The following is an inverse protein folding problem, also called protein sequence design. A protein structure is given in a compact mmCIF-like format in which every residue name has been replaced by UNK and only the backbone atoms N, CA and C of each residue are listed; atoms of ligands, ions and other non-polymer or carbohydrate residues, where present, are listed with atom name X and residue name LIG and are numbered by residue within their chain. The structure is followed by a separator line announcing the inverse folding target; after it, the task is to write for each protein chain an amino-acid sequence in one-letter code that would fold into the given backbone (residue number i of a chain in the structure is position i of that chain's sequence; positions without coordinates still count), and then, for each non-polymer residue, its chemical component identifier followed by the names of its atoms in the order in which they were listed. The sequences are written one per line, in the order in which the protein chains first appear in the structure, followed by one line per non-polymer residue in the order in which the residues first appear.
data_IF_262902505445
#
_entry.id   IF_262902505445
#
_cell.length_a   1.000
_cell.length_b   1.000
_cell.length_c   1.000
_cell.angle_alpha   90.00
_cell.angle_beta   90.00
_cell.angle_gamma   90.00
#
_symmetry.space_group_name_H-M   'P 1'
#
loop_
_entity.id
_entity.type
_entity.pdbx_description
1 polymer ?
#
# COMPACT_ATOMS: atom_id res chain seq x y z
N UNK A 1 -21.63 -2.35 -15.65
CA UNK A 1 -20.74 -1.45 -14.69
C UNK A 1 -19.75 -0.66 -15.51
N UNK A 2 -18.90 -0.80 -16.52
CA UNK A 2 -18.37 -0.16 -17.34
C UNK A 2 -18.76 1.10 -18.03
N UNK A 3 -19.98 1.14 -18.14
CA UNK A 3 -20.98 2.46 -18.85
C UNK A 3 -20.64 3.37 -17.70
N UNK A 4 -20.40 2.78 -16.40
CA UNK A 4 -21.09 3.76 -15.41
C UNK A 4 -19.86 4.76 -14.66
N UNK A 5 -18.66 3.93 -15.34
CA UNK A 5 -17.38 4.30 -15.21
C UNK A 5 -16.20 4.98 -16.07
N UNK A 6 -17.11 5.24 -17.21
CA UNK A 6 -17.08 6.57 -18.40
C UNK A 6 -15.70 5.87 -19.15
N UNK A 7 -15.78 4.49 -19.66
CA UNK A 7 -14.83 4.39 -20.28
C UNK A 7 -14.96 3.27 -21.93
N UNK A 8 -16.37 2.79 -21.93
CA UNK A 8 -17.03 2.18 -23.01
C UNK A 8 -16.52 2.37 -24.63
N UNK A 9 -15.74 3.66 -24.70
CA UNK A 9 -15.35 3.64 -26.23
C UNK A 9 -13.88 3.53 -25.92
N UNK A 10 -13.02 3.89 -25.16
CA UNK A 10 -11.69 3.88 -25.42
C UNK A 10 -10.96 2.67 -25.43
N UNK A 11 -9.80 2.87 -26.44
CA UNK A 11 -9.37 1.50 -26.59
C UNK A 11 -9.59 0.44 -26.89
N UNK A 12 -10.99 0.12 -27.57
CA UNK A 12 -11.85 -0.49 -28.36
C UNK A 12 -11.09 -2.03 -29.54
N UNK A 13 -10.22 -0.97 -30.17
CA UNK A 13 -9.79 -1.25 -31.31
C UNK A 13 -8.49 -2.93 -30.37
N UNK A 14 -8.42 -2.27 -29.33
CA UNK A 14 -7.40 -3.38 -28.67
C UNK A 14 -7.62 -4.17 -27.94
N UNK A 15 -8.86 -3.92 -27.21
CA UNK A 15 -9.88 -4.73 -26.83
C UNK A 15 -10.71 -6.14 -27.89
N UNK A 16 -10.35 -5.56 -28.71
CA UNK A 16 -10.74 -6.93 -30.08
C UNK A 16 -9.56 -7.53 -30.52
N UNK A 17 -7.98 -6.82 -29.91
CA UNK A 17 -6.91 -7.69 -30.45
C UNK A 17 -6.49 -6.59 -31.40
N UNK A 18 -6.84 -6.01 -32.10
CA UNK A 18 -6.62 -5.10 -33.20
C UNK A 18 -5.81 -3.57 -32.63
N UNK A 19 -4.19 -4.71 -32.71
CA UNK A 19 -3.50 -3.13 -32.22
C UNK A 19 -2.67 -2.31 -33.30
N UNK A 20 -1.92 -1.30 -33.20
CA UNK A 20 -1.48 -0.45 -34.06
C UNK A 20 -0.57 -0.97 -34.44
N UNK A 21 -0.25 -1.11 -36.20
CA UNK A 21 0.97 -1.85 -36.79
C UNK A 21 2.29 -0.33 -36.30
N UNK A 22 1.93 0.65 -36.42
CA UNK A 22 2.95 0.89 -35.62
C UNK A 22 3.96 0.62 -34.39
N UNK A 23 3.46 -0.06 -33.46
CA UNK A 23 3.91 -0.88 -32.24
C UNK A 23 4.84 -1.68 -33.16
N UNK A 24 6.37 -1.19 -33.07
CA UNK A 24 7.76 -1.70 -33.89
C UNK A 24 7.09 -3.21 -32.98
N UNK A 25 7.89 -4.53 -33.34
CA UNK A 25 7.54 -5.72 -32.47
C UNK A 25 8.18 -5.47 -31.57
N UNK A 26 7.94 -6.08 -30.70
CA UNK A 26 8.79 -6.09 -28.96
C UNK A 26 9.66 -7.17 -29.36
N UNK A 27 10.53 -6.99 -28.39
CA UNK A 27 12.10 -7.90 -28.66
C UNK A 27 11.16 -9.15 -28.23
N UNK A 28 11.16 -10.18 -28.57
CA UNK A 28 11.56 -11.59 -27.77
C UNK A 28 11.43 -11.27 -26.34
N UNK A 29 11.06 -11.75 -25.20
CA UNK A 29 11.09 -12.24 -23.95
C UNK A 29 10.34 -11.27 -23.04
N UNK A 30 9.05 -10.57 -23.59
CA UNK A 30 8.43 -9.67 -22.99
C UNK A 30 7.21 -10.19 -21.93
N UNK A 31 7.49 -9.56 -20.56
CA UNK A 31 6.55 -9.96 -19.43
C UNK A 31 5.60 -9.27 -20.01
N UNK A 32 4.53 -10.06 -20.15
CA UNK A 32 2.72 -9.73 -20.07
C UNK A 32 1.90 -9.30 -18.88
N UNK A 33 1.71 -8.19 -18.30
CA UNK A 33 1.45 -8.27 -16.76
C UNK A 33 0.04 -7.62 -17.14
N UNK A 34 -0.92 -8.81 -16.66
CA UNK A 34 -2.44 -8.58 -16.44
C UNK A 34 -3.22 -7.51 -15.32
N UNK A 35 -3.95 -6.49 -14.99
CA UNK A 35 -4.24 -5.87 -14.34
C UNK A 35 -5.56 -4.93 -14.50
N UNK A 36 -6.55 -5.05 -13.97
CA UNK A 36 -7.55 -5.16 -14.08
C UNK A 36 -8.22 -3.41 -13.23
N UNK A 37 -8.08 -3.70 -12.06
CA UNK A 37 -8.55 -2.43 -10.97
C UNK A 37 -7.14 -1.22 -11.47
N UNK A 38 -7.64 -0.02 -11.18
CA UNK A 38 -6.52 0.91 -10.14
C UNK A 38 -5.68 0.20 -9.04
N UNK A 39 -6.32 -0.15 -8.20
CA UNK A 39 -5.44 -1.38 -7.20
C UNK A 39 -4.21 -2.30 -7.81
N UNK A 40 -4.68 -2.53 -8.57
CA UNK A 40 -4.17 -3.66 -9.20
C UNK A 40 -3.29 -2.94 -10.08
N UNK A 41 -3.48 -2.30 -10.70
CA UNK A 41 -2.06 -1.07 -11.24
C UNK A 41 -1.04 -1.06 -10.59
N UNK A 42 -1.23 -0.38 -9.93
CA UNK A 42 -0.37 0.36 -8.60
C UNK A 42 0.48 -1.41 -7.92
N UNK A 43 0.18 -1.91 -7.79
CA UNK A 43 1.00 -3.52 -7.65
C UNK A 43 2.09 -3.90 -8.58
N UNK A 44 1.60 -3.87 -10.26
CA UNK A 44 1.70 -3.90 -11.37
C UNK A 44 2.71 -3.26 -11.44
N UNK A 45 2.89 -1.78 -11.12
CA UNK A 45 3.76 -0.94 -11.35
C UNK A 45 5.03 -1.00 -10.67
N UNK A 46 4.36 -1.26 -9.23
CA UNK A 46 5.85 -1.35 -8.34
C UNK A 46 6.43 -2.69 -8.79
N UNK A 47 5.81 -3.81 -8.79
CA UNK A 47 6.36 -5.48 -9.29
C UNK A 47 6.99 -5.19 -10.41
N UNK A 48 6.51 -4.07 -11.60
CA UNK A 48 7.51 -3.99 -12.83
C UNK A 48 8.76 -3.22 -12.78
N UNK A 49 9.02 -1.96 -12.15
CA UNK A 49 9.88 -1.09 -11.64
C UNK A 49 10.50 -2.26 -10.79
N UNK A 50 10.41 -3.10 -9.74
CA UNK A 50 11.46 -3.77 -9.39
C UNK A 50 12.10 -5.03 -10.14
N UNK A 51 11.51 -5.53 -11.30
CA UNK A 51 11.76 -6.68 -12.19
C UNK A 51 12.51 -5.93 -13.25
N UNK A 52 11.86 -4.70 -13.98
CA UNK A 52 13.20 -3.86 -14.81
C UNK A 52 14.16 -4.00 -14.33
N UNK A 53 14.52 -3.33 -13.33
CA UNK A 53 15.42 -2.96 -12.44
C UNK A 53 16.53 -3.93 -12.52
N UNK A 54 16.31 -5.43 -11.91
CA UNK A 54 16.78 -6.71 -11.49
C UNK A 54 17.19 -7.67 -12.80
N UNK A 55 16.21 -7.21 -13.69
CA UNK A 55 16.34 -8.04 -15.26
C UNK A 55 16.35 -7.11 -16.45
N UNK A 56 16.10 -5.87 -16.43
CA UNK A 56 16.11 -5.77 -17.57
C UNK A 56 15.11 -5.87 -18.52
N UNK A 57 15.11 -5.54 -19.53
CA UNK A 57 14.03 -5.84 -20.80
C UNK A 57 13.39 -4.80 -20.91
N UNK A 58 12.09 -5.58 -21.00
CA UNK A 58 10.31 -4.74 -21.49
C UNK A 58 9.42 -5.52 -20.75
N UNK A 59 8.34 -4.49 -20.84
CA UNK A 59 7.11 -5.23 -20.34
C UNK A 59 5.41 -5.10 -21.16
N UNK A 60 4.92 -5.29 -21.38
CA UNK A 60 3.33 -5.14 -21.78
C UNK A 60 2.71 -5.46 -20.10
N UNK A 61 1.74 -4.09 -19.44
CA UNK A 61 0.94 -4.05 -18.45
C UNK A 61 -0.50 -3.41 -19.47
N UNK A 62 -1.13 -4.56 -19.73
CA UNK A 62 -2.61 -4.82 -20.38
C UNK A 62 -3.83 -4.33 -19.09
N UNK A 63 -4.36 -3.32 -19.32
CA UNK A 63 -5.03 -2.99 -18.03
C UNK A 63 -7.06 -2.81 -19.12
N UNK A 64 -7.67 -3.49 -17.86
CA UNK A 64 -9.44 -3.56 -18.18
C UNK A 64 -10.06 -2.30 -18.34
N UNK A 65 -9.55 -1.65 -17.38
CA UNK A 65 -10.27 -0.20 -16.88
C UNK A 65 -9.57 1.12 -17.79
N UNK A 66 -10.64 1.94 -18.14
CA UNK A 66 -10.02 2.82 -18.10
C UNK A 66 -9.65 4.06 -17.14
N UNK A 67 -9.69 4.15 -15.91
CA UNK A 67 -8.96 4.31 -14.59
C UNK A 67 -7.64 4.18 -14.90
N UNK A 68 -7.43 2.41 -14.68
CA UNK A 68 -6.30 1.51 -14.23
C UNK A 68 -5.54 2.24 -15.82
N UNK A 69 -5.93 2.14 -17.07
CA UNK A 69 -5.24 2.90 -18.23
C UNK A 69 -4.52 3.93 -18.11
N UNK A 70 -5.54 4.91 -17.58
CA UNK A 70 -5.24 6.32 -17.04
C UNK A 70 -3.76 5.85 -16.20
N UNK A 71 -4.22 5.23 -15.10
CA UNK A 71 -3.13 5.16 -13.82
C UNK A 71 -1.88 5.23 -14.86
N UNK A 72 -1.66 4.11 -15.27
CA UNK A 72 -0.90 3.12 -16.00
C UNK A 72 0.22 3.75 -17.14
N UNK A 73 -0.28 5.04 -17.96
CA UNK A 73 -0.18 6.02 -18.62
C UNK A 73 0.80 6.85 -17.82
N UNK A 74 -0.13 7.41 -16.90
CA UNK A 74 0.89 8.52 -16.17
C UNK A 74 1.71 8.27 -15.19
N UNK A 75 2.36 6.78 -15.06
CA UNK A 75 3.48 6.19 -14.46
C UNK A 75 4.87 6.39 -15.43
N UNK A 76 4.35 6.47 -17.09
CA UNK A 76 5.53 7.07 -17.59
C UNK A 76 6.59 6.15 -17.57
N UNK A 77 6.16 4.76 -17.66
CA UNK A 77 7.29 3.96 -16.84
C UNK A 77 8.15 3.47 -18.08
N UNK A 78 9.78 3.75 -18.39
CA UNK A 78 10.58 3.13 -19.30
C UNK A 78 10.69 1.66 -19.44
N UNK A 79 10.35 1.33 -20.30
CA UNK A 79 10.33 -0.25 -20.74
C UNK A 79 9.01 -0.77 -20.49
N UNK A 80 7.94 -0.18 -20.15
CA UNK A 80 6.51 -0.79 -20.26
C UNK A 80 5.76 0.06 -21.31
N UNK A 81 5.36 -0.95 -21.96
CA UNK A 81 3.64 -0.78 -22.87
C UNK A 81 2.62 -0.86 -22.49
N UNK A 82 1.89 0.35 -22.46
CA UNK A 82 0.63 -0.09 -21.24
C UNK A 82 -0.35 -0.32 -23.10
N UNK A 83 -0.98 -0.91 -22.67
CA UNK A 83 -2.26 -1.11 -23.74
C UNK A 83 -3.82 -1.40 -22.94
N UNK A 84 -4.80 -1.73 -23.59
CA UNK A 84 -5.90 -2.34 -23.12
C UNK A 84 -6.20 -3.86 -23.32
N UNK A 85 -6.34 -4.71 -22.13
CA UNK A 85 -6.33 -5.74 -22.12
C UNK A 85 -7.50 -6.76 -23.82
N UNK A 86 -7.38 -7.47 -24.43
CA UNK A 86 -8.52 -8.27 -24.85
C UNK A 86 -9.71 -8.41 -24.07
N UNK A 87 -10.79 -8.51 -24.53
CA UNK A 87 -11.89 -9.27 -24.04
C UNK A 87 -11.96 -10.81 -24.03
N UNK A 88 -12.06 -11.33 -23.05
CA UNK A 88 -12.30 -12.68 -22.85
C UNK A 88 -13.21 -13.77 -24.02
N UNK A 89 -12.79 -13.06 -25.19
CA UNK A 89 -13.94 -13.78 -26.08
C UNK A 89 -13.38 -14.91 -26.88
N UNK A 90 -13.49 -15.89 -27.52
CA UNK A 90 -12.72 -16.79 -28.06
C UNK A 90 -12.04 -16.15 -29.25
N UNK A 91 -10.78 -16.92 -29.44
CA UNK A 91 -9.82 -15.83 -30.42
C UNK A 91 -8.81 -14.49 -29.81
N UNK A 92 -9.67 -13.94 -28.96
CA UNK A 92 -8.90 -12.56 -28.98
C UNK A 92 -7.81 -12.50 -28.42
N UNK A 93 -8.01 -13.01 -27.39
CA UNK A 93 -6.31 -13.48 -26.04
C UNK A 93 -5.62 -13.86 -26.88
N UNK A 94 -5.43 -14.99 -27.74
CA UNK A 94 -4.64 -15.83 -28.79
C UNK A 94 -4.30 -14.17 -29.88
N UNK A 95 -5.26 -13.67 -30.39
CA UNK A 95 -4.42 -12.51 -31.36
C UNK A 95 -3.05 -11.52 -30.37
N UNK A 96 -3.76 -11.19 -29.40
CA UNK A 96 -2.96 -10.41 -28.26
C UNK A 96 -1.81 -10.66 -28.29
N UNK A 97 -1.47 -12.59 -27.32
CA UNK A 97 -0.55 -13.11 -27.73
C UNK A 97 0.09 -13.45 -29.10
N UNK A 98 -0.15 -13.51 -30.09
CA UNK A 98 0.69 -13.52 -31.31
C UNK A 98 1.28 -12.57 -31.58
N UNK A 99 0.24 -11.03 -31.16
CA UNK A 99 1.34 -9.95 -31.23
C UNK A 99 2.02 -9.41 -30.88
N UNK A 100 2.56 -9.70 -29.30
CA UNK A 100 3.60 -9.81 -28.47
C UNK A 100 4.19 -10.27 -28.07
N UNK A 101 4.41 -12.02 -28.46
CA UNK A 101 4.85 -13.07 -28.00
C UNK A 101 5.36 -12.62 -26.85
N UNK A 102 4.50 -12.76 -25.64
CA UNK A 102 5.43 -12.88 -24.18
C UNK A 102 5.94 -14.56 -24.16
N UNK A 103 7.34 -13.88 -22.83
CA UNK A 103 7.49 -15.00 -22.42
C UNK A 103 7.02 -15.62 -21.56
N UNK A 104 6.73 -14.55 -20.66
CA UNK A 104 5.71 -15.08 -19.07
C UNK A 104 4.47 -14.41 -19.33
N UNK A 105 3.41 -14.88 -18.80
CA UNK A 105 2.30 -14.24 -18.21
C UNK A 105 1.92 -13.83 -16.51
N UNK A 106 1.97 -12.98 -16.13
CA UNK A 106 1.81 -12.18 -14.76
C UNK A 106 0.15 -11.86 -14.56
N UNK A 107 -0.64 -12.61 -13.87
CA UNK A 107 -1.95 -11.99 -13.45
C UNK A 107 -1.73 -11.51 -11.83
N UNK A 108 -2.04 -10.21 -12.01
CA UNK A 108 -2.54 -9.37 -10.76
C UNK A 108 -3.90 -10.02 -9.76
N UNK A 109 -3.55 -10.68 -8.62
CA UNK A 109 -4.25 -10.85 -7.62
C UNK A 109 -5.16 -12.04 -8.05
N UNK A 110 -6.80 -11.64 -8.48
CA UNK A 110 -7.86 -13.06 -8.72
C UNK A 110 -8.03 -13.56 -9.98
N UNK A 111 -7.82 -12.50 -11.33
CA UNK A 111 -7.92 -12.60 -12.17
C UNK A 111 -7.87 -13.50 -13.49
N UNK A 112 -8.63 -14.62 -13.28
CA UNK A 112 -7.94 -15.37 -13.95
C UNK A 112 -9.55 -15.83 -15.03
N UNK A 113 -9.31 -15.50 -16.68
CA UNK A 113 -10.13 -15.29 -17.39
C UNK A 113 -10.29 -16.70 -18.12
N UNK A 114 -11.08 -17.44 -18.47
CA UNK A 114 -11.23 -18.52 -19.10
C UNK A 114 -10.10 -18.91 -20.32
N UNK A 115 -11.17 -18.26 -21.56
CA UNK A 115 -10.69 -18.12 -22.55
C UNK A 115 -8.98 -17.23 -22.75
N UNK A 116 -8.31 -16.45 -21.94
CA UNK A 116 -7.14 -15.76 -22.15
C UNK A 116 -6.19 -17.19 -21.41
N UNK A 117 -6.48 -17.88 -20.58
CA UNK A 117 -5.69 -18.78 -19.57
C UNK A 117 -5.51 -20.12 -20.49
N UNK A 118 -6.78 -20.45 -21.43
CA UNK A 118 -6.42 -21.49 -22.47
C UNK A 118 -5.56 -20.90 -23.45
N UNK A 119 -5.46 -19.64 -24.38
CA UNK A 119 -5.21 -19.54 -25.13
C UNK A 119 -3.32 -18.64 -24.55
N UNK A 120 -2.65 -18.79 -23.75
CA UNK A 120 -1.83 -18.97 -22.86
C UNK A 120 -1.03 -20.13 -22.90
N UNK A 121 -1.75 -21.63 -22.37
CA UNK A 121 -1.85 -22.49 -22.48
C UNK A 121 -0.97 -23.20 -23.37
N UNK A 122 -2.07 -22.68 -24.49
CA UNK A 122 -1.93 -24.10 -26.45
C UNK A 122 -0.63 -23.36 -26.84
N UNK A 123 -0.75 -22.25 -26.48
CA UNK A 123 0.92 -21.38 -26.74
C UNK A 123 2.00 -22.42 -25.99
N UNK A 124 1.95 -22.59 -25.00
CA UNK A 124 2.97 -22.77 -24.34
C UNK A 124 3.47 -22.00 -23.23
N UNK A 125 2.79 -20.92 -23.03
CA UNK A 125 3.16 -19.66 -22.30
C UNK A 125 2.75 -20.19 -20.83
N UNK A 126 4.02 -19.69 -19.90
CA UNK A 126 4.28 -20.02 -18.46
C UNK A 126 3.20 -18.85 -18.02
N UNK A 127 2.23 -19.21 -17.17
CA UNK A 127 1.60 -18.24 -16.49
C UNK A 127 1.48 -18.47 -14.90
N UNK A 128 2.19 -17.14 -14.22
CA UNK A 128 2.24 -16.82 -12.87
C UNK A 128 1.15 -15.93 -11.97
N UNK A 129 0.00 -16.37 -11.25
CA UNK A 129 -0.81 -15.10 -10.43
C UNK A 129 0.12 -14.33 -9.35
N UNK A 130 0.06 -13.27 -9.26
CA UNK A 130 0.98 -12.35 -8.01
C UNK A 130 -0.26 -11.84 -7.18
N UNK A 131 0.10 -11.68 -6.08
CA UNK A 131 -0.47 -10.77 -4.98
C UNK A 131 -1.72 -11.52 -5.15
N UNK A 132 -2.04 -12.61 -5.05
CA UNK A 132 -2.82 -13.34 -5.09
C UNK A 132 -3.90 -13.78 -3.96
N UNK A 133 -5.19 -13.19 -3.61
CA UNK A 133 -6.20 -12.75 -2.48
C UNK A 133 -7.34 -13.31 -3.02
N UNK A 134 -7.83 -13.90 -1.56
CA UNK A 134 -9.46 -14.57 -2.30
C UNK A 134 -10.30 -14.14 -0.83
N UNK A 135 -11.40 -13.42 -1.24
CA UNK A 135 -12.73 -12.89 -0.14
C UNK A 135 -13.36 -14.76 0.00
N UNK A 136 -13.52 -14.71 0.96
CA UNK A 136 -14.60 -15.44 1.88
C UNK A 136 -15.83 -15.92 0.88
N UNK A 137 -16.53 -15.02 0.26
CA UNK A 137 -17.33 -14.93 -0.61
C UNK A 137 -17.14 -15.30 -1.89
N UNK A 138 -15.72 -15.18 -2.41
CA UNK A 138 -15.59 -15.74 -3.59
C UNK A 138 -15.20 -16.83 -3.25
N UNK A 139 -14.44 -17.63 -2.57
CA UNK A 139 -14.12 -18.86 -2.19
C UNK A 139 -15.38 -19.78 -2.04
N UNK A 140 -16.56 -19.15 -1.68
CA UNK A 140 -17.82 -19.70 -1.61
C UNK A 140 -18.26 -20.42 -2.49
N UNK A 141 -18.35 -19.12 -3.91
CA UNK A 141 -18.76 -19.06 -5.10
C UNK A 141 -17.65 -20.09 -5.74
N UNK A 142 -16.57 -20.54 -6.25
CA UNK A 142 -15.55 -21.35 -6.94
C UNK A 142 -15.56 -22.45 -5.75
N UNK A 143 -16.00 -22.84 -4.63
CA UNK A 143 -16.00 -23.93 -4.19
C UNK A 143 -17.27 -24.96 -4.62
N UNK A 144 -18.57 -24.00 -4.72
CA UNK A 144 -19.80 -24.35 -5.64
C UNK A 144 -19.74 -25.14 -6.76
N UNK A 145 -18.18 -25.03 -7.72
CA UNK A 145 -18.50 -25.24 -9.19
C UNK A 145 -16.79 -25.60 -9.10
N UNK A 146 -16.34 -26.61 -8.20
CA UNK A 146 -14.70 -26.66 -7.42
C UNK A 146 -14.60 -27.78 -8.92
N UNK A 147 -15.22 -28.46 -9.43
CA UNK A 147 -14.53 -28.91 -10.61
C UNK A 147 -13.99 -27.60 -12.34
N UNK A 148 -14.66 -27.23 -12.09
CA UNK A 148 -14.44 -26.00 -13.02
C UNK A 148 -13.64 -24.91 -12.60
N UNK A 149 -13.53 -24.84 -11.32
CA UNK A 149 -12.36 -23.84 -10.44
C UNK A 149 -10.83 -24.39 -11.23
N UNK A 150 -11.09 -25.66 -10.56
CA UNK A 150 -9.87 -26.92 -10.05
C UNK A 150 -9.15 -27.01 -12.01
N UNK A 151 -10.16 -26.36 -13.45
CA UNK A 151 -9.81 -27.08 -14.01
C UNK A 151 -8.81 -25.64 -14.97
N UNK A 152 -9.70 -24.19 -14.57
CA UNK A 152 -9.24 -23.00 -14.23
C UNK A 152 -8.13 -22.85 -13.95
N UNK A 153 -7.88 -23.19 -12.61
CA UNK A 153 -6.90 -22.59 -12.05
C UNK A 153 -5.52 -24.13 -12.00
N UNK A 154 -6.07 -25.13 -13.08
CA UNK A 154 -4.63 -26.00 -13.61
C UNK A 154 -4.00 -25.35 -14.79
N UNK A 155 -4.19 -24.43 -15.39
CA UNK A 155 -3.31 -23.31 -15.95
C UNK A 155 -2.15 -22.51 -15.52
N UNK A 156 -1.86 -22.20 -13.85
CA UNK A 156 -1.33 -21.31 -13.57
C UNK A 156 -0.17 -22.00 -12.92
N UNK A 157 1.12 -21.75 -13.47
CA UNK A 157 2.15 -22.78 -13.17
C UNK A 157 3.07 -22.06 -12.21
N UNK A 158 2.33 -20.51 -11.38
CA UNK A 158 2.94 -20.29 -10.04
C UNK A 158 1.98 -19.63 -9.57
N UNK A 159 2.04 -19.60 -8.46
CA UNK A 159 0.80 -18.30 -7.34
C UNK A 159 1.79 -18.05 -6.30
N UNK A 160 1.92 -16.90 -6.14
CA UNK A 160 2.22 -16.07 -5.23
C UNK A 160 1.26 -15.70 -4.14
N UNK A 161 0.82 -16.07 -2.96
CA UNK A 161 -0.24 -15.60 -2.42
C UNK A 161 0.13 -14.62 -1.41
N UNK A 162 -0.66 -14.15 -0.77
CA UNK A 162 -0.37 -12.93 0.73
C UNK A 162 -0.05 -13.64 2.19
N UNK A 163 -0.74 -14.28 2.43
CA UNK A 163 -0.51 -14.88 3.85
C UNK A 163 -1.22 -16.61 3.45
N UNK A 164 -1.06 -17.38 4.86
CA UNK A 164 -1.13 -18.69 4.57
C UNK A 164 -2.41 -19.19 4.74
N UNK A 165 -3.51 -18.17 4.83
CA UNK A 165 -4.74 -18.25 5.16
C UNK A 165 -5.31 -18.58 3.88
N UNK A 166 -4.58 -17.00 2.65
CA UNK A 166 -4.83 -17.69 1.48
C UNK A 166 -4.18 -19.11 0.61
N UNK A 167 -3.60 -19.51 1.40
CA UNK A 167 -2.52 -20.54 0.85
C UNK A 167 -4.66 -21.73 0.87
N UNK A 168 -4.74 -21.92 2.04
CA UNK A 168 -6.09 -23.06 2.50
C UNK A 168 -6.99 -22.42 1.71
N UNK A 169 -7.61 -21.09 1.54
CA UNK A 169 -8.53 -20.91 0.63
C UNK A 169 -8.72 -21.63 -0.69
N UNK A 170 -7.46 -21.13 -1.54
CA UNK A 170 -7.05 -21.72 -3.15
C UNK A 170 -7.06 -23.16 -3.04
N UNK A 171 -6.61 -23.61 -1.92
CA UNK A 171 -6.37 -24.88 -2.11
C UNK A 171 -7.90 -26.01 -1.84
N UNK A 172 -8.78 -25.51 -0.94
CA UNK A 172 -10.25 -25.70 -0.98
C UNK A 172 -10.99 -25.76 -2.51
N UNK A 173 -10.22 -24.91 -3.36
CA UNK A 173 -11.07 -24.69 -4.37
C UNK A 173 -10.00 -25.45 -5.83
N UNK A 174 -9.14 -26.02 -5.61
CA UNK A 174 -8.35 -27.12 -6.45
C UNK A 174 -7.19 -26.43 -7.17
N UNK A 175 -6.85 -25.47 -6.59
CA UNK A 175 -5.29 -25.05 -6.65
C UNK A 175 -4.57 -25.75 -6.08
N UNK A 176 -3.51 -26.84 -7.00
CA UNK A 176 -1.99 -27.71 -6.50
C UNK A 176 -1.51 -27.00 -5.17
N UNK A 177 -1.11 -27.41 -4.61
CA UNK A 177 -0.43 -26.92 -3.51
C UNK A 177 1.11 -26.73 -3.87
N UNK A 178 1.60 -27.89 -4.99
CA UNK A 178 2.78 -27.55 -4.97
C UNK A 178 2.88 -26.07 -6.24
N UNK A 179 2.23 -25.18 -6.62
CA UNK A 179 2.45 -24.26 -7.39
C UNK A 179 2.18 -23.10 -6.47
N UNK A 180 1.64 -22.83 -4.84
CA UNK A 180 1.19 -22.06 -4.22
C UNK A 180 2.65 -21.38 -3.56
N UNK A 181 2.87 -20.55 -3.70
CA UNK A 181 3.60 -19.64 -2.27
C UNK A 181 3.24 -18.40 -1.93
N UNK A 182 3.82 -18.51 -0.54
CA UNK A 182 3.50 -17.56 0.27
C UNK A 182 4.60 -16.28 0.44
N UNK A 183 4.37 -15.32 -0.87
CA UNK A 183 4.97 -14.34 -1.28
C UNK A 183 4.85 -13.26 -0.17
N UNK A 184 3.68 -12.90 -0.10
CA UNK A 184 3.34 -11.99 1.04
C UNK A 184 2.54 -10.65 0.12
N UNK A 185 2.14 -9.35 0.80
CA UNK A 185 1.53 -8.63 0.12
C UNK A 185 2.33 -7.62 -0.61
N UNK A 186 2.72 -7.36 -2.01
CA UNK A 186 3.43 -6.33 -2.97
C UNK A 186 2.86 -4.64 -2.03
N UNK A 187 1.49 -4.61 -2.29
CA UNK A 187 0.78 -3.64 -1.64
C UNK A 187 1.64 -2.87 -0.75
N UNK A 188 2.21 -3.83 0.55
CA UNK A 188 2.36 -3.88 1.72
C UNK A 188 4.21 -3.82 2.38
N UNK A 189 4.47 -4.21 1.05
CA UNK A 189 6.12 -4.24 0.84
C UNK A 189 6.58 -2.76 0.93
N UNK A 190 7.50 -2.56 2.37
CA UNK A 190 8.64 -1.26 2.02
C UNK A 190 9.82 -1.97 2.12
N UNK A 191 10.67 -1.15 1.49
CA UNK A 191 12.06 -1.72 1.03
C UNK A 191 12.88 -1.44 2.55
N UNK A 192 12.32 -0.80 2.96
CA UNK A 192 13.39 -0.07 4.16
C UNK A 192 12.63 0.02 5.49
N UNK A 193 12.17 -0.89 6.36
CA UNK A 193 11.64 -0.54 7.64
C UNK A 193 12.59 -1.33 8.95
N UNK A 194 13.70 -1.23 8.65
CA UNK A 194 14.73 -1.20 10.05
C UNK A 194 14.42 0.38 10.79
N UNK A 195 14.37 -0.01 12.30
CA UNK A 195 13.67 0.60 13.46
C UNK A 195 15.34 1.55 13.05
N UNK A 196 15.14 2.62 12.46
CA UNK A 196 16.48 3.66 12.67
C UNK A 196 16.48 3.81 14.67
N UNK A 197 18.08 3.83 14.88
CA UNK A 197 18.42 4.54 16.18
C UNK A 197 17.56 5.87 15.96
N UNK A 198 17.20 6.58 17.47
CA UNK A 198 16.76 7.64 17.58
C UNK A 198 17.69 8.71 17.30
N UNK A 199 17.10 9.80 16.23
CA UNK A 199 18.42 11.05 16.25
C UNK A 199 18.71 11.71 17.17
N UNK A 200 20.05 11.75 17.84
CA UNK A 200 20.51 12.34 18.74
C UNK A 200 20.12 13.97 19.03
N UNK A 201 20.21 14.54 17.63
CA UNK A 201 19.60 15.93 18.01
C UNK A 201 18.08 15.96 18.03
N UNK A 202 17.24 15.22 17.56
CA UNK A 202 16.19 15.31 17.82
C UNK A 202 15.12 15.19 19.53
N UNK A 203 16.27 13.96 20.27
CA UNK A 203 15.92 13.59 21.44
C UNK A 203 16.43 14.73 22.37
N UNK A 204 17.54 15.10 21.81
CA UNK A 204 17.56 16.26 22.73
C UNK A 204 16.62 17.55 22.84
N UNK A 205 16.50 18.25 21.62
CA UNK A 205 15.15 18.81 21.30
C UNK A 205 13.92 18.45 22.33
N UNK A 206 13.54 17.09 22.20
CA UNK A 206 12.51 16.88 22.48
C UNK A 206 12.41 16.71 24.40
N UNK A 207 13.64 16.28 24.49
CA UNK A 207 13.76 16.45 26.23
C UNK A 207 13.50 18.02 26.63
N UNK A 208 13.91 18.62 26.03
CA UNK A 208 14.13 19.72 26.38
C UNK A 208 12.53 20.75 26.42
N UNK A 209 11.82 20.13 25.68
CA UNK A 209 10.38 20.49 24.95
C UNK A 209 9.16 20.22 25.82
N UNK A 210 9.52 18.68 25.76
CA UNK A 210 7.84 17.98 26.67
C UNK A 210 8.41 17.28 28.13
N UNK A 211 9.65 17.98 28.53
CA UNK A 211 9.19 17.74 30.48
C UNK A 211 8.56 17.14 31.25
N UNK A 212 9.32 15.93 30.64
CA UNK A 212 8.65 14.43 31.06
C UNK A 212 6.94 14.48 30.36
N UNK A 213 6.55 14.71 29.67
CA UNK A 213 5.35 14.40 29.27
C UNK A 213 5.85 13.24 28.06
N UNK A 214 4.44 12.44 28.19
CA UNK A 214 4.58 11.65 26.30
C UNK A 214 4.49 12.25 25.45
N UNK A 215 5.08 11.48 24.20
CA UNK A 215 4.94 12.46 22.79
C UNK A 215 3.91 11.97 22.39
N UNK A 216 3.03 12.72 21.81
CA UNK A 216 1.97 12.25 20.81
C UNK A 216 2.30 13.27 19.77
N UNK A 217 2.92 12.17 18.64
CA UNK A 217 3.02 12.61 16.98
C UNK A 217 1.71 12.60 16.25
N UNK A 218 1.52 13.91 15.75
CA UNK A 218 0.66 14.30 14.90
C UNK A 218 1.44 14.00 13.30
N UNK A 219 0.81 12.64 12.70
CA UNK A 219 1.49 12.81 11.65
C UNK A 219 0.90 12.98 10.53
N UNK A 220 1.59 13.89 9.53
CA UNK A 220 0.70 14.31 8.53
C UNK A 220 -0.63 14.72 8.41
N UNK A 221 -0.44 15.88 9.59
CA UNK A 221 -1.70 16.17 9.27
C UNK A 221 -2.50 17.57 8.24
N UNK A 222 -3.70 17.09 8.40
CA UNK A 222 -4.30 18.66 7.34
C UNK A 222 -4.83 19.88 8.17
N UNK A 223 -5.82 20.61 7.04
CA UNK A 223 -6.43 21.38 7.51
C UNK A 223 -7.25 21.41 8.83
N UNK A 224 -6.93 22.22 10.47
CA UNK A 224 -7.50 21.76 10.91
C UNK A 224 -7.17 20.79 12.30
N UNK A 225 -6.81 19.84 12.21
CA UNK A 225 -6.05 18.99 12.40
C UNK A 225 -5.06 18.88 13.66
N UNK A 226 -4.22 19.63 13.14
CA UNK A 226 -3.32 20.09 14.61
C UNK A 226 -3.81 20.68 15.01
N UNK A 227 -4.82 21.65 15.82
CA UNK A 227 -5.36 22.23 16.89
C UNK A 227 -6.16 21.02 17.24
N UNK A 228 -7.08 19.91 16.67
CA UNK A 228 -7.75 19.29 17.25
C UNK A 228 -7.05 17.99 17.88
N UNK A 229 -5.61 17.75 17.35
CA UNK A 229 -4.77 16.62 17.71
C UNK A 229 -4.07 17.24 19.15
N UNK A 230 -3.64 18.40 18.87
CA UNK A 230 -2.80 19.38 20.40
C UNK A 230 -3.42 19.11 21.62
N UNK A 231 -4.88 19.94 21.22
CA UNK A 231 -5.80 19.71 22.56
C UNK A 231 -6.21 18.33 22.63
N UNK A 232 -6.37 17.71 21.92
CA UNK A 232 -6.74 16.01 22.76
C UNK A 232 -5.43 15.64 23.10
N UNK A 233 -4.31 15.80 22.65
CA UNK A 233 -3.07 15.10 23.47
C UNK A 233 -2.62 16.11 24.78
N UNK A 234 -3.01 17.35 24.86
CA UNK A 234 -3.13 18.43 25.85
C UNK A 234 -3.96 17.59 27.31
N UNK A 235 -5.17 16.89 26.96
CA UNK A 235 -6.04 16.65 27.53
C UNK A 235 -5.60 15.48 28.10
N UNK A 236 -5.22 14.44 27.71
CA UNK A 236 -4.40 13.09 27.64
C UNK A 236 -3.31 13.21 28.71
N UNK A 237 -2.58 14.78 28.59
CA UNK A 237 -1.37 14.48 29.36
C UNK A 237 -0.15 14.39 28.76
N UNK A 238 -0.29 14.24 27.21
CA UNK A 238 0.95 14.43 26.40
C UNK A 238 1.77 15.99 25.92
N UNK A 239 2.79 15.69 25.37
CA UNK A 239 3.54 16.79 24.74
C UNK A 239 2.72 16.39 22.79
N UNK A 240 2.39 17.60 22.26
CA UNK A 240 2.25 17.23 20.90
C UNK A 240 3.74 17.84 20.26
N UNK A 241 3.72 17.08 19.32
CA UNK A 241 4.58 16.97 18.26
C UNK A 241 3.89 17.22 16.88
N UNK A 242 3.96 18.61 16.22
CA UNK A 242 2.92 18.61 14.88
C UNK A 242 3.98 18.19 13.96
N UNK A 243 3.47 17.11 12.86
CA UNK A 243 4.41 16.99 11.02
C UNK A 243 3.10 17.25 10.28
N UNK A 244 2.97 18.67 9.54
CA UNK A 244 1.59 18.33 8.96
C UNK A 244 2.54 17.85 7.85
N UNK A 245 1.35 17.56 6.60
CA UNK A 245 1.69 17.13 5.31
C UNK A 245 2.26 17.55 4.05
N UNK A 246 2.27 18.94 4.20
CA UNK A 246 2.73 20.08 3.59
C UNK A 246 3.47 21.00 4.65
N UNK A 247 4.81 21.12 4.36
CA UNK A 247 5.83 22.64 5.12
C UNK A 247 5.16 23.82 5.55
N UNK A 248 4.88 24.13 3.94
CA UNK A 248 4.36 24.95 3.52
C UNK A 248 3.05 26.22 4.01
N UNK A 249 2.91 24.56 4.99
CA UNK A 249 1.64 25.27 5.64
C UNK A 249 1.64 25.83 7.25
N UNK A 250 2.96 26.25 7.41
CA UNK A 250 3.37 26.49 8.88
C UNK A 250 2.61 28.00 9.05
N UNK A 251 3.18 28.73 8.42
CA UNK A 251 2.31 29.84 8.99
C UNK A 251 0.61 29.67 9.02
N UNK A 252 -0.12 28.92 8.45
CA UNK A 252 -1.18 28.91 8.61
C UNK A 252 -1.62 27.82 10.13
N UNK A 253 -0.28 26.93 10.42
CA UNK A 253 -0.88 26.01 11.37
C UNK A 253 -0.19 26.58 12.82
N UNK A 254 0.61 27.67 12.75
CA UNK A 254 0.85 28.07 13.64
C UNK A 254 0.34 29.70 14.23
N UNK A 255 -0.86 30.22 12.83
CA UNK A 255 -1.81 30.94 13.54
C UNK A 255 -3.12 30.26 13.89
N UNK A 256 -3.15 29.13 13.37
CA UNK A 256 -4.81 28.43 13.60
C UNK A 256 -4.10 27.91 15.51
N UNK A 257 -2.93 27.41 16.00
CA UNK A 257 -2.66 26.89 17.31
C UNK A 257 -2.10 28.38 18.27
N UNK A 258 -1.83 29.46 17.42
CA UNK A 258 -1.62 30.21 18.24
C UNK A 258 -3.13 31.28 18.86
N UNK A 259 -4.19 30.89 18.17
CA UNK A 259 -5.09 31.65 18.09
C UNK A 259 -5.95 30.87 19.51
N UNK A 260 -5.23 29.48 19.93
CA UNK A 260 -5.63 28.61 20.90
C UNK A 260 -4.66 28.91 21.87
N UNK A 261 -3.89 30.17 22.00
CA UNK A 261 -3.06 30.30 23.00
C UNK A 261 -1.92 29.37 22.89
N UNK A 262 -1.99 28.22 22.03
CA UNK A 262 -0.18 27.89 22.14
C UNK A 262 0.67 28.53 21.78
N UNK A 263 1.31 28.23 22.45
CA UNK A 263 3.16 28.66 21.98
C UNK A 263 3.38 27.74 21.15
N UNK A 264 3.92 27.76 19.59
CA UNK A 264 4.79 26.80 18.85
C UNK A 264 5.92 27.13 18.44
N UNK A 265 6.64 26.17 18.73
CA UNK A 265 8.01 26.09 18.42
C UNK A 265 8.54 25.42 17.29
N UNK A 266 9.06 26.46 16.19
CA UNK A 266 9.41 25.84 14.62
C UNK A 266 10.43 25.36 14.92
N UNK A 267 10.55 24.15 13.45
CA UNK A 267 11.91 23.39 13.81
C UNK A 267 12.91 24.05 12.93
N UNK A 268 12.52 24.77 12.22
CA UNK A 268 13.48 25.97 11.06
C UNK A 268 13.77 27.15 12.16
N UNK A 269 13.39 27.36 13.17
CA UNK A 269 13.74 28.24 13.85
C UNK A 269 14.67 28.19 14.98
N UNK A 270 15.26 26.86 15.01
CA UNK A 270 16.36 26.13 15.31
C UNK A 270 16.41 26.77 16.75
N UNK A 271 16.17 27.59 17.84
CA UNK A 271 15.96 28.28 19.16
C UNK A 271 14.81 27.91 19.87
N UNK A 272 15.14 27.39 20.98
CA UNK A 272 14.01 26.63 22.18
C UNK A 272 14.70 28.23 23.19
N UNK A 273 12.96 28.72 23.75
CA UNK A 273 12.99 29.33 24.44
C UNK A 273 13.56 29.21 25.84
N UNK A 274 13.82 29.96 26.49
CA UNK A 274 14.33 29.52 27.73
C UNK A 274 12.88 29.14 28.75
N UNK A 275 11.91 30.55 28.43
CA UNK A 275 11.10 30.39 29.38
C UNK A 275 9.62 29.63 28.04
N UNK A 276 8.90 28.36 28.42
CA UNK A 276 7.93 27.87 27.52
C UNK A 276 7.29 28.38 28.70
N UNK A 277 5.81 28.26 27.62
CA UNK A 277 4.38 28.30 28.11
C UNK A 277 3.92 26.52 28.89
N UNK A 278 2.87 26.90 29.27
CA UNK A 278 2.46 26.01 29.55
C UNK A 278 1.59 24.89 28.36
N UNK A 279 1.22 25.34 27.98
CA UNK A 279 0.34 24.57 26.04
C UNK A 279 1.45 25.17 25.05
N UNK A 280 2.97 24.29 25.19
CA UNK A 280 3.65 24.31 24.13
C UNK A 280 3.45 23.43 23.05
N UNK A 281 3.55 23.23 22.07
CA UNK A 281 4.23 22.35 20.81
C UNK A 281 5.23 22.29 20.09
N UNK A 282 5.74 21.62 19.51
CA UNK A 282 6.86 21.27 18.66
C UNK A 282 5.99 20.95 17.08
N UNK A 283 6.46 22.21 16.22
CA UNK A 283 6.18 21.92 14.71
C UNK A 283 7.14 21.93 13.85
N UNK A 284 7.17 20.52 12.92
CA UNK A 284 8.01 19.92 12.28
C UNK A 284 7.58 20.72 10.92
N UNK A 285 8.53 21.61 10.42
CA UNK A 285 7.95 22.91 8.71
C UNK A 285 9.13 22.20 7.68
N UNK A 286 9.61 21.15 7.98
CA UNK A 286 10.73 20.59 7.07
C UNK A 286 10.09 19.06 6.53
N UNK A 287 10.76 18.94 5.54
CA UNK A 287 10.63 17.66 4.74
C UNK A 287 11.57 16.44 4.98
N UNK A 288 10.95 15.56 4.87
CA UNK A 288 11.75 14.03 5.14
C UNK A 288 12.07 13.87 6.24
N UNK A 289 12.09 14.79 7.52
CA UNK A 289 12.15 14.29 9.02
C UNK A 289 11.02 13.34 9.73
N UNK A 290 10.10 13.12 9.17
CA UNK A 290 8.73 12.57 9.66
C UNK A 290 8.93 11.14 10.32
N UNK A 291 9.74 10.22 9.11
CA UNK A 291 10.20 9.20 10.39
C UNK A 291 11.26 9.62 11.23
N UNK A 292 12.11 10.02 11.76
CA UNK A 292 13.21 10.25 12.77
C UNK A 292 12.41 10.68 13.76
N UNK A 293 11.04 11.50 13.68
CA UNK A 293 10.32 12.38 14.69
C UNK A 293 9.61 10.86 15.19
N UNK A 294 8.98 10.33 14.39
CA UNK A 294 8.55 9.17 14.71
C UNK A 294 8.63 7.85 15.73
N UNK A 295 10.18 7.95 15.46
CA UNK A 295 10.85 6.71 16.17
C UNK A 295 11.02 7.40 17.90
N UNK A 296 10.76 8.78 17.98
CA UNK A 296 10.74 9.67 19.36
C UNK A 296 9.21 9.33 19.72
N UNK A 297 8.24 9.20 19.28
CA UNK A 297 6.29 9.10 20.12
C UNK A 297 6.53 8.07 20.67
N UNK A 298 5.46 8.35 21.77
CA UNK A 298 5.26 7.34 22.24
C UNK A 298 3.48 6.77 22.14
N UNK A 299 2.81 7.75 20.89
CA UNK A 299 1.81 7.74 20.28
C UNK A 299 1.69 8.53 18.68
N UNK A 300 1.61 8.05 17.35
CA UNK A 300 1.13 8.42 16.45
C UNK A 300 0.08 8.73 16.02
N UNK A 301 -0.89 9.93 15.98
CA UNK A 301 -2.63 9.85 15.42
C UNK A 301 -1.77 10.56 13.82
N UNK A 302 -2.91 9.48 13.49
CA UNK A 302 -2.35 9.36 11.92
C UNK A 302 -3.16 11.40 10.99
N UNK A 303 -3.21 11.72 10.07
CA UNK A 303 -3.79 13.08 9.93
C UNK A 303 -3.88 12.72 8.73
N UNK A 304 -5.13 13.23 8.44
CA UNK A 304 -6.00 13.58 7.19
C UNK A 304 -7.15 12.26 6.99
N UNK A 305 -7.57 11.78 8.91
CA UNK A 305 -8.44 10.74 8.86
C UNK A 305 -9.26 11.21 10.06
N UNK A 306 -9.21 12.67 10.52
CA UNK A 306 -10.13 12.81 11.45
C UNK A 306 -11.48 14.00 10.57
N UNK A 307 -10.79 15.02 9.71
CA UNK A 307 -11.66 16.30 9.15
C UNK A 307 -11.69 16.32 7.55
N UNK A 308 -10.78 15.51 6.87
CA UNK A 308 -11.25 14.99 5.63
C UNK A 308 -10.82 13.73 5.08
N UNK A 309 -11.49 13.22 4.29
CA UNK A 309 -11.58 12.00 3.79
C UNK A 309 -10.18 11.36 3.10
N UNK A 310 -9.88 10.01 3.07
CA UNK A 310 -8.81 9.20 2.82
C UNK A 310 -7.56 8.61 3.65
N UNK A 311 -7.12 9.52 4.95
CA UNK A 311 -6.26 9.33 5.66
C UNK A 311 -5.00 9.16 4.75
N UNK A 312 -3.56 9.48 5.63
CA UNK A 312 -2.58 9.48 5.52
C UNK A 312 -2.12 7.73 5.68
N UNK A 313 -0.60 7.59 5.28
CA UNK A 313 -0.03 6.21 5.31
C UNK A 313 0.49 5.62 6.80
N UNK A 314 -0.27 4.90 7.70
CA UNK A 314 0.07 4.52 9.25
C UNK A 314 1.24 3.83 9.01
N UNK A 315 1.73 2.92 7.88
CA UNK A 315 2.82 2.00 7.84
C UNK A 315 4.08 2.17 8.54
N UNK A 316 4.45 3.55 8.54
CA UNK A 316 5.77 4.05 8.81
C UNK A 316 5.71 3.94 10.57
N UNK A 317 4.76 4.53 10.91
CA UNK A 317 4.94 4.35 12.60
C UNK A 317 4.59 2.96 12.97
N UNK A 318 3.60 2.55 11.92
CA UNK A 318 3.67 0.63 12.47
C UNK A 318 5.33 0.63 12.50
N UNK A 319 5.89 0.28 11.30
CA UNK A 319 7.58 -0.15 11.00
C UNK A 319 8.21 0.38 12.46
N UNK A 320 8.24 1.83 12.84
CA UNK A 320 8.78 2.19 14.03
C UNK A 320 8.84 1.70 14.99
N UNK A 321 7.56 0.77 15.26
CA UNK A 321 6.73 -0.17 16.29
C UNK A 321 5.95 1.02 17.43
N UNK A 322 6.04 2.35 17.05
CA UNK A 322 4.91 3.19 17.44
C UNK A 322 3.11 2.83 17.82
N UNK A 323 2.79 2.73 18.78
CA UNK A 323 1.45 3.07 18.88
C UNK A 323 0.57 3.64 17.62
N UNK A 324 -0.22 3.34 16.91
CA UNK A 324 -1.14 4.06 16.14
C UNK A 324 -2.17 4.00 16.25
N UNK A 325 -2.99 5.14 16.17
CA UNK A 325 -4.67 5.84 16.39
C UNK A 325 -4.95 6.47 15.16
N UNK A 326 -6.11 6.22 15.14
CA UNK A 326 -6.17 7.14 13.56
C UNK A 326 -8.12 7.16 13.47
N UNK A 327 -8.49 8.37 13.15
CA UNK A 327 -9.85 8.39 12.82
C UNK A 327 -10.55 7.55 12.13
N UNK A 328 -11.77 8.14 11.57
CA UNK A 328 -12.91 7.05 10.87
C UNK A 328 -12.42 7.25 9.69
N UNK A 329 -12.11 8.00 8.98
CA UNK A 329 -11.88 8.64 7.01
C UNK A 329 -10.03 7.99 6.72
N UNK A 330 -10.00 6.52 6.31
CA UNK A 330 -8.84 6.08 6.14
C UNK A 330 -8.96 5.20 5.02
N UNK A 331 -9.77 5.56 3.58
CA UNK A 331 -10.05 5.17 2.78
C UNK A 331 -8.99 4.73 1.88
N UNK A 332 -8.26 5.63 1.60
CA UNK A 332 -7.01 5.57 0.91
C UNK A 332 -5.97 4.14 1.01
N UNK A 333 -6.51 3.78 2.81
CA UNK A 333 -5.46 2.78 3.42
C UNK A 333 -6.21 1.58 3.89
N UNK A 334 -7.98 1.64 3.49
CA UNK A 334 -8.62 1.07 3.88
C UNK A 334 -8.04 -0.80 4.00
N UNK A 335 -7.30 -0.85 2.50
CA UNK A 335 -6.51 -2.53 2.88
C UNK A 335 -5.45 -2.93 4.08
N UNK A 336 -4.73 -1.75 4.45
CA UNK A 336 -3.54 -1.73 5.84
C UNK A 336 -4.32 -1.72 6.92
N UNK A 337 -5.30 -0.92 6.94
CA UNK A 337 -5.94 -0.45 8.17
C UNK A 337 -6.23 -1.63 8.64
N UNK A 338 -7.23 -2.75 7.52
CA UNK A 338 -8.16 -3.77 8.17
C UNK A 338 -7.34 -5.04 8.33
N UNK A 339 -5.76 -5.15 7.84
CA UNK A 339 -4.62 -5.96 7.78
C UNK A 339 -4.64 -5.56 9.07
N UNK A 340 -4.12 -4.54 10.07
CA UNK A 340 -3.67 -4.53 11.44
C UNK A 340 -5.02 -4.22 12.34
N UNK A 341 -5.57 -3.74 12.10
CA UNK A 341 -7.52 -4.52 12.65
C UNK A 341 -7.43 -5.81 12.95
N UNK A 342 -7.35 -6.35 12.32
CA UNK A 342 -7.57 -8.13 12.28
C UNK A 342 -6.70 -8.73 13.04
N UNK A 343 -5.35 -7.84 13.61
CA UNK A 343 -4.66 -8.21 14.87
C UNK A 343 -4.36 -7.44 15.57
N UNK A 344 -5.01 -6.59 15.88
CA UNK A 344 -5.81 -6.09 17.11
C UNK A 344 -4.43 -4.72 17.27
N UNK A 345 -4.18 -4.27 16.18
CA UNK A 345 -2.77 -3.70 16.30
C UNK A 345 -2.70 -1.99 15.80
N UNK A 346 -4.16 -1.56 15.91
CA UNK A 346 -3.76 0.26 15.38
C UNK A 346 -5.44 0.28 16.23
N UNK A 347 -5.68 1.50 16.81
CA UNK A 347 -6.81 1.92 17.23
C UNK A 347 -7.18 3.11 16.25
N UNK A 348 -9.10 2.91 16.69
CA UNK A 348 -9.37 3.56 15.43
C UNK A 348 -10.67 4.26 16.29
N UNK A 349 -10.86 5.86 16.41
CA UNK A 349 -11.60 6.27 16.82
C UNK A 349 -12.26 7.55 16.36
N UNK A 350 -13.36 7.95 16.77
CA UNK A 350 -14.05 9.34 16.41
C UNK A 350 -13.16 10.89 17.10
N UNK A 351 -13.59 11.63 16.52
CA UNK A 351 -12.97 13.31 16.98
C UNK A 351 -13.01 13.53 18.66
N UNK A 352 -14.50 13.02 18.75
CA UNK A 352 -14.89 13.22 20.25
C UNK A 352 -14.24 12.67 21.38
N UNK A 353 -13.93 11.07 20.87
CA UNK A 353 -13.25 10.53 21.94
C UNK A 353 -11.87 10.22 21.60
N UNK A 354 -11.23 11.04 20.96
CA UNK A 354 -10.17 11.11 20.69
C UNK A 354 -8.94 11.25 21.95
N UNK A 355 -9.68 12.45 22.85
CA UNK A 355 -8.60 12.95 24.24
C UNK A 355 -8.84 11.45 24.95
N UNK A 356 -10.08 10.83 25.31
CA UNK A 356 -10.07 9.04 26.43
C UNK A 356 -9.12 8.58 25.79
N UNK A 357 -8.77 8.32 24.37
CA UNK A 357 -8.73 7.31 23.88
C UNK A 357 -6.98 7.23 24.00
N UNK A 358 -6.67 9.01 23.62
CA UNK A 358 -5.01 8.96 24.09
C UNK A 358 -4.61 8.81 25.25
N UNK A 359 -5.44 9.54 26.13
CA UNK A 359 -5.37 9.13 27.59
C UNK A 359 -4.93 7.78 28.29
N UNK A 360 -5.84 6.64 27.60
CA UNK A 360 -6.23 5.46 27.94
C UNK A 360 -4.72 4.96 27.83
N UNK A 361 -4.49 5.25 25.87
CA UNK A 361 -3.04 4.22 25.55
C UNK A 361 -1.16 4.82 26.46
N UNK A 362 -1.88 6.28 26.58
CA UNK A 362 -0.76 6.74 27.49
C UNK A 362 0.04 6.58 28.62
N UNK A 363 -1.76 6.00 29.57
CA UNK A 363 -1.47 5.51 30.96
C UNK A 363 -1.79 3.90 30.96
N UNK A 364 -1.27 3.83 29.92
CA UNK A 364 -1.10 1.73 29.49
C UNK A 364 0.14 1.58 28.75
N UNK A 365 1.01 1.99 28.57
CA UNK A 365 2.22 2.20 27.83
C UNK A 365 2.89 0.73 27.51
N UNK A 366 2.38 -0.07 28.15
CA UNK A 366 2.89 -1.95 27.89
C UNK A 366 1.75 -2.15 26.97
N UNK A 367 0.53 -2.10 27.23
CA UNK A 367 -0.36 -2.06 26.52
C UNK A 367 -0.37 -1.77 24.79
N UNK A 368 -0.01 -0.23 24.79
CA UNK A 368 -0.09 0.04 23.80
C UNK A 368 1.32 -0.60 23.13
N UNK A 369 2.18 -0.59 23.54
CA UNK A 369 3.31 -1.21 22.85
C UNK A 369 3.18 -2.71 22.40
N UNK A 370 2.54 -3.46 23.29
CA UNK A 370 1.93 -4.98 22.93
C UNK A 370 1.13 -4.63 21.32
N UNK A 371 0.23 -3.95 21.22
CA UNK A 371 -0.92 -3.26 20.20
C UNK A 371 0.47 -3.25 19.13
N UNK A 372 1.39 -2.10 18.90
CA UNK A 372 2.58 -2.20 18.02
C UNK A 372 3.25 -2.70 18.07
N UNK A 373 3.72 -3.84 19.03
CA UNK A 373 4.34 -5.17 18.18
C UNK A 373 3.37 -5.50 17.68
N UNK A 374 2.59 -6.06 17.48
CA UNK A 374 0.87 -6.82 17.02
C UNK A 374 0.91 -6.16 15.49
N UNK A 375 1.24 -5.41 15.51
CA UNK A 375 1.01 -4.22 13.89
C UNK A 375 2.58 -4.62 13.10
N UNK A 376 3.46 -4.44 13.85
CA UNK A 376 4.97 -4.77 13.31
C UNK A 376 5.04 -6.07 12.95
N UNK A 377 4.25 -7.18 13.57
CA UNK A 377 4.74 -8.29 13.40
C UNK A 377 3.91 -8.84 11.75
N UNK A 378 2.75 -8.06 12.12
CA UNK A 378 1.93 -8.37 10.71
C UNK A 378 2.18 -7.65 9.86
N UNK A 379 3.21 -6.40 9.60
CA UNK A 379 3.34 -5.19 8.43
C UNK A 379 4.46 -6.56 8.02
N UNK A 380 5.42 -6.56 8.73
CA UNK A 380 6.71 -7.19 8.70
C UNK A 380 6.95 -8.44 7.61
N UNK A 381 5.70 -9.49 7.50
CA UNK A 381 5.33 -10.42 7.00
C UNK A 381 5.43 -10.22 5.41
N UNK A 382 5.37 -8.91 5.17
CA UNK A 382 4.61 -8.33 3.90
C UNK A 382 6.40 -8.13 3.35
N UNK A 383 7.18 -7.44 3.94
CA UNK A 383 8.74 -7.45 3.82
C UNK A 383 9.30 -8.13 3.06
N UNK A 384 9.97 -7.58 1.86
CA UNK A 384 10.20 -8.39 0.75
C UNK A 384 9.33 -9.60 -0.23
N UNK A 385 8.19 -8.67 -0.20
CA UNK A 385 6.77 -9.75 -0.68
C UNK A 385 7.31 -9.16 -2.39
N UNK A 386 7.70 -8.20 -3.32
CA UNK A 386 8.28 -8.15 -4.28
C UNK A 386 9.05 -8.96 -5.19
N UNK A 387 10.43 -8.88 -4.17
CA UNK A 387 11.26 -9.78 -4.10
C UNK A 387 11.23 -11.11 -4.26
N UNK A 388 10.36 -11.67 -3.03
CA UNK A 388 9.88 -13.11 -2.88
C UNK A 388 8.80 -13.70 -4.71
N UNK A 389 8.13 -12.69 -5.01
CA UNK A 389 7.25 -13.28 -6.14
C UNK A 389 8.04 -12.65 -7.09
N UNK A 390 9.37 -12.24 -7.29
CA UNK A 390 10.40 -11.89 -8.48
C UNK A 390 11.06 -13.32 -8.43
N UNK A 391 11.36 -13.82 -7.61
CA UNK A 391 11.78 -15.19 -7.28
C UNK A 391 11.30 -16.40 -7.74
N UNK A 392 10.03 -16.21 -7.41
CA UNK A 392 9.04 -17.05 -7.81
C UNK A 392 8.99 -17.55 -9.13
N UNK A 393 8.90 -16.16 -9.73
CA UNK A 393 8.59 -16.23 -11.58
C UNK A 393 9.63 -16.65 -11.86
N UNK A 394 11.19 -16.04 -11.55
CA UNK A 394 12.32 -17.07 -12.39
C UNK A 394 12.33 -18.30 -12.20
N UNK A 395 12.08 -19.28 -10.84
CA UNK A 395 11.81 -20.03 -10.82
C UNK A 395 11.05 -20.74 -11.67
N UNK A 396 9.75 -20.17 -11.80
CA UNK A 396 8.88 -20.84 -12.58
C UNK A 396 9.43 -20.38 -13.99
N UNK A 397 10.02 -19.76 -14.62
CA UNK A 397 10.82 -19.38 -15.76
C UNK A 397 12.36 -20.29 -16.02
N UNK A 398 12.89 -21.24 -14.99
CA UNK A 398 13.85 -21.48 -14.91
C UNK A 398 14.98 -20.69 -15.65
N UNK A 399 15.17 -19.34 -14.88
CA UNK A 399 16.03 -18.39 -15.20
C UNK A 399 16.91 -18.22 -14.06
N UNK A 400 18.08 -17.71 -13.82
CA UNK A 400 18.94 -17.58 -12.60
C UNK A 400 18.06 -16.21 -11.85
N UNK A 401 18.18 -16.62 -10.60
CA UNK A 401 17.53 -15.98 -9.33
C UNK A 401 18.21 -14.93 -8.87
#
# INVERSE_FOLDING_TARGET
RQKRRGGFGTGLMERFGLYRVSYNREPKGVLYVHAVSVGEVVIALKFLRAWLRERGGSAVLATSTATGHATAMNAQMPGVRVIYAPFDLLGLPGRCFDRFEPEAIVLVEAELWPNFARAAKVRGIPMAMINARMSARSESRYRAFKWLSKYYFSFLDAMGVQDKGDVQRFESVGVPPSVIHVTGSIKFDQQTADRRDANPEFSAILEKLKRGKPVVLAASTHDGEEVLIAEAARKAGGFPLIVPRHAERRHAVVKDLSARSWQCILRTEGEIPETLKENVCYVVDTTGELRDWTALADVAVIGKSFLADGGQNPAEAVACGVPVLTGPHMENFDALVQLLEGVDGITRCGEEQLPDVLKEMLDNPLLAHAQASRAQVALKAHYGATARTIRMICIMLKIPV
#
